data_IF_983931338235
#
_entry.id   IF_983931338235
#
_cell.length_a   1.000
_cell.length_b   1.000
_cell.length_c   1.000
_cell.angle_alpha   90.00
_cell.angle_beta   90.00
_cell.angle_gamma   90.00
#
_symmetry.space_group_name_H-M   'P 1'
#
loop_
_entity.id
_entity.type
_entity.pdbx_description
1 polymer ?
#
# COMPACT_ATOMS: atom_id res chain seq x y z
N UNK A 1 6.27 13.37 -2.06
CA UNK A 1 6.56 12.71 -3.17
C UNK A 1 5.81 12.58 -4.06
N UNK A 2 5.98 12.72 -5.27
CA UNK A 2 5.08 12.75 -6.66
C UNK A 2 5.17 11.57 -7.71
N UNK A 3 6.67 10.50 -7.84
CA UNK A 3 6.51 10.42 -8.52
C UNK A 3 6.18 8.59 -8.01
N UNK A 4 5.40 7.70 -8.32
CA UNK A 4 4.97 6.44 -7.83
C UNK A 4 6.28 5.31 -8.33
N UNK A 5 7.25 5.18 -9.41
CA UNK A 5 8.05 4.66 -9.72
C UNK A 5 9.45 4.84 -8.74
N UNK A 6 9.68 5.89 -8.12
CA UNK A 6 11.02 6.27 -7.58
C UNK A 6 10.03 5.81 -6.20
N UNK A 7 9.34 5.90 -5.55
CA UNK A 7 8.33 5.55 -4.26
C UNK A 7 8.40 3.96 -4.01
N UNK A 8 8.11 3.18 -5.32
CA UNK A 8 8.21 1.63 -5.29
C UNK A 8 9.17 1.16 -5.34
N UNK A 9 10.57 1.95 -6.33
CA UNK A 9 12.03 1.46 -6.28
C UNK A 9 12.84 1.67 -4.57
N UNK A 10 12.01 2.86 -4.13
CA UNK A 10 12.91 3.38 -3.24
C UNK A 10 12.49 2.59 -2.18
N UNK A 11 11.18 2.08 -1.80
CA UNK A 11 10.80 0.82 -0.98
C UNK A 11 11.51 -0.50 -1.39
N UNK A 12 11.52 -0.74 -2.59
CA UNK A 12 12.07 -1.73 -2.36
C UNK A 12 13.63 -2.03 -1.85
N UNK A 13 14.52 -1.22 -2.25
CA UNK A 13 15.75 -1.38 -2.00
C UNK A 13 16.22 -1.25 -0.58
N UNK A 14 15.35 -0.15 -0.13
CA UNK A 14 15.13 -0.15 1.76
C UNK A 14 14.79 -1.78 2.58
N UNK A 15 13.88 -1.99 2.07
CA UNK A 15 13.16 -3.26 2.33
C UNK A 15 14.20 -4.69 2.22
N UNK A 16 14.68 -4.54 0.98
CA UNK A 16 16.04 -5.43 0.84
C UNK A 16 17.26 -5.16 2.19
N UNK A 17 17.72 -3.70 2.02
CA UNK A 17 18.30 -3.36 3.05
C UNK A 17 18.26 -3.90 4.27
N UNK A 18 17.42 -3.78 4.50
CA UNK A 18 16.56 -4.01 6.16
C UNK A 18 16.72 -5.21 6.52
N UNK A 19 16.36 -6.16 5.39
CA UNK A 19 16.92 -7.83 5.63
C UNK A 19 18.17 -8.05 5.74
N UNK A 20 19.46 -7.53 5.19
CA UNK A 20 20.77 -8.13 5.28
C UNK A 20 21.13 -8.15 6.59
N UNK A 21 20.73 -7.03 7.27
CA UNK A 21 21.73 -6.91 8.91
C UNK A 21 21.20 -5.74 9.73
N UNK A 22 21.39 -5.90 10.90
CA UNK A 22 21.08 -4.86 11.59
C UNK A 22 21.37 -3.20 11.17
N UNK A 23 22.61 -3.21 10.50
CA UNK A 23 23.32 -1.91 10.37
C UNK A 23 22.29 -1.38 8.96
N UNK A 24 21.94 -2.61 8.22
CA UNK A 24 20.61 -2.11 6.99
C UNK A 24 19.37 -1.63 8.00
N UNK A 25 18.79 -2.24 8.93
CA UNK A 25 17.95 -1.68 9.80
C UNK A 25 18.04 -0.65 9.73
N UNK A 26 19.06 0.14 10.57
CA UNK A 26 18.97 1.18 11.10
C UNK A 26 19.48 2.06 9.53
N UNK A 27 19.72 1.65 9.20
CA UNK A 27 19.76 3.19 8.05
C UNK A 27 18.41 3.55 7.46
N UNK A 28 17.79 1.90 6.70
CA UNK A 28 16.37 2.44 6.56
C UNK A 28 15.35 2.85 7.51
N UNK A 29 15.28 2.37 9.07
CA UNK A 29 14.86 3.67 9.74
C UNK A 29 15.66 4.64 9.62
N UNK A 30 16.21 5.13 9.95
CA UNK A 30 16.98 6.61 9.87
C UNK A 30 16.12 6.93 8.10
N UNK A 31 16.19 6.67 6.95
CA UNK A 31 15.69 7.18 5.93
C UNK A 31 14.36 7.48 5.83
N UNK A 32 13.67 6.43 6.80
CA UNK A 32 12.11 6.55 6.94
C UNK A 32 11.65 7.93 7.75
N UNK A 33 12.63 7.78 9.07
CA UNK A 33 12.15 9.22 9.84
C UNK A 33 12.40 9.92 9.23
N UNK A 34 13.32 10.46 8.51
CA UNK A 34 13.90 12.07 7.80
C UNK A 34 13.17 12.20 6.64
N UNK A 35 12.42 11.54 5.79
CA UNK A 35 11.47 11.02 4.45
C UNK A 35 10.31 11.23 4.61
N UNK A 36 10.10 9.69 5.29
CA UNK A 36 8.40 9.72 5.24
C UNK A 36 7.49 9.86 6.63
N UNK A 37 8.34 10.38 7.51
CA UNK A 37 7.92 10.62 9.01
C UNK A 37 6.49 11.47 8.53
N UNK A 38 6.74 12.60 8.21
CA UNK A 38 5.58 14.17 8.20
C UNK A 38 4.58 13.09 8.04
N UNK A 39 5.00 12.33 6.05
CA UNK A 39 3.73 12.81 5.70
C UNK A 39 2.49 11.43 5.96
N UNK A 40 3.47 10.22 6.50
CA UNK A 40 3.20 9.23 7.22
C UNK A 40 2.21 9.79 8.61
N UNK A 41 2.72 10.28 9.74
CA UNK A 41 1.59 11.00 10.67
C UNK A 41 0.82 12.48 10.38
N UNK A 42 1.06 13.03 9.26
CA UNK A 42 0.17 13.83 8.57
C UNK A 42 -1.30 13.56 8.46
N UNK A 43 -1.62 12.22 8.09
CA UNK A 43 -2.59 11.14 8.25
C UNK A 43 -3.38 10.78 9.39
N UNK A 44 -4.57 11.31 9.22
CA UNK A 44 -5.47 10.79 10.41
C UNK A 44 -5.24 8.94 10.65
N UNK A 45 -4.37 8.45 10.21
CA UNK A 45 -4.20 7.34 10.29
C UNK A 45 -3.59 6.34 11.09
N UNK A 46 -2.73 7.42 12.05
CA UNK A 46 -2.02 7.08 13.34
C UNK A 46 -3.10 5.73 13.91
N UNK A 47 -4.34 6.06 14.18
CA UNK A 47 -4.94 5.09 14.78
C UNK A 47 -4.86 4.01 14.50
N UNK A 48 -5.21 3.63 12.91
CA UNK A 48 -5.06 2.65 12.41
C UNK A 48 -3.74 1.69 12.40
N UNK A 49 -2.77 2.50 12.37
CA UNK A 49 -1.16 1.99 12.19
C UNK A 49 -0.79 1.56 13.75
N UNK A 50 -1.22 2.21 14.74
CA UNK A 50 -0.18 1.44 16.20
C UNK A 50 -0.32 -0.01 15.98
N UNK A 51 -2.08 -0.53 16.26
CA UNK A 51 -2.28 -1.89 16.05
C UNK A 51 -2.00 -2.94 15.10
N UNK A 52 -2.26 -2.19 14.14
CA UNK A 52 -1.72 -2.85 13.06
C UNK A 52 0.18 -3.23 12.88
N UNK A 53 0.97 -2.04 13.43
CA UNK A 53 2.27 -2.15 13.31
C UNK A 53 3.20 -3.78 14.53
N UNK A 54 2.27 -3.05 15.80
CA UNK A 54 2.44 -4.13 16.83
C UNK A 54 2.13 -5.23 16.51
N UNK A 55 0.57 -5.48 15.95
CA UNK A 55 0.01 -7.05 15.47
C UNK A 55 1.43 -7.68 14.06
N UNK A 56 2.15 -6.96 13.10
CA UNK A 56 2.71 -7.34 12.32
C UNK A 56 3.98 -7.67 12.70
N UNK A 57 4.97 -6.85 13.55
CA UNK A 57 5.82 -6.50 14.05
C UNK A 57 6.03 -7.59 15.71
N UNK A 58 4.95 -7.94 16.33
CA UNK A 58 5.46 -8.48 16.93
C UNK A 58 4.44 -9.44 17.25
N UNK A 59 4.30 -10.39 16.81
CA UNK A 59 3.09 -11.29 16.86
C UNK A 59 4.69 -12.60 15.97
N UNK A 60 5.07 -12.23 14.85
CA UNK A 60 6.60 -13.16 14.36
C UNK A 60 7.50 -13.07 15.03
N UNK A 61 7.85 -11.39 15.93
CA UNK A 61 8.96 -11.61 16.93
C UNK A 61 9.00 -12.14 17.98
N UNK A 62 7.43 -12.34 18.36
CA UNK A 62 7.56 -13.38 20.02
C UNK A 62 7.51 -14.91 19.61
N UNK A 63 7.23 -14.93 18.37
CA UNK A 63 7.02 -16.51 17.98
C UNK A 63 8.69 -17.10 18.01
N UNK A 64 9.70 -16.19 16.93
CA UNK A 64 10.87 -16.36 16.98
C UNK A 64 11.47 -16.10 18.26
N UNK A 65 11.00 -15.44 19.08
CA UNK A 65 11.85 -15.55 20.29
C UNK A 65 11.39 -16.53 21.59
N UNK A 66 10.62 -17.00 21.41
CA UNK A 66 9.71 -18.17 21.66
C UNK A 66 10.80 -19.60 21.53
N UNK A 67 10.99 -19.55 19.99
CA UNK A 67 11.91 -20.50 19.36
C UNK A 67 13.08 -20.75 19.73
N UNK A 68 13.61 -19.69 20.65
CA UNK A 68 15.34 -19.62 20.64
C UNK A 68 16.00 -18.88 19.68
N UNK A 69 15.27 -17.72 19.16
CA UNK A 69 16.05 -16.60 17.95
C UNK A 69 15.98 -15.58 18.47
N UNK A 70 17.19 -14.94 17.95
CA UNK A 70 16.87 -13.12 18.46
C UNK A 70 15.59 -12.34 17.57
N UNK A 71 14.24 -13.06 18.48
CA UNK A 71 13.27 -12.13 18.18
C UNK A 71 13.06 -10.80 18.39
N UNK A 72 13.70 -9.88 18.82
CA UNK A 72 13.91 -8.44 19.19
C UNK A 72 14.63 -7.89 17.71
N UNK A 73 15.50 -8.70 16.88
CA UNK A 73 15.94 -7.79 15.95
C UNK A 73 15.33 -8.25 14.94
N UNK A 74 14.46 -9.71 14.65
CA UNK A 74 13.77 -9.49 13.41
C UNK A 74 12.25 -9.22 13.71
N UNK A 75 11.61 -8.45 14.91
CA UNK A 75 10.61 -7.81 14.89
C UNK A 75 11.38 -6.54 14.71
N UNK A 76 12.17 -6.13 15.03
CA UNK A 76 12.30 -4.68 14.27
C UNK A 76 12.39 -4.58 12.94
N UNK A 77 13.32 -5.54 12.41
CA UNK A 77 13.46 -5.49 10.34
C UNK A 77 11.54 -5.01 9.85
N UNK A 78 11.10 -5.96 10.59
CA UNK A 78 9.29 -5.92 10.18
C UNK A 78 8.89 -5.05 10.43
N UNK A 79 9.11 -4.32 11.43
CA UNK A 79 8.96 -3.24 11.93
C UNK A 79 8.86 -2.12 10.87
N UNK A 80 10.10 -2.10 10.24
CA UNK A 80 10.77 -0.83 9.62
C UNK A 80 10.02 -1.17 8.04
N UNK A 81 9.84 -2.46 7.58
CA UNK A 81 9.50 -3.22 6.30
C UNK A 81 7.84 -2.77 6.26
N UNK A 82 6.98 -2.53 7.85
CA UNK A 82 5.48 -2.28 7.92
C UNK A 82 5.53 -1.09 7.18
N UNK A 83 6.33 -0.01 8.27
CA UNK A 83 6.75 1.42 8.32
C UNK A 83 6.55 2.54 6.92
N UNK A 84 7.79 1.35 5.96
CA UNK A 84 7.75 1.70 4.33
C UNK A 84 6.36 0.86 3.67
N UNK A 85 6.04 0.12 4.00
CA UNK A 85 5.07 -0.68 3.01
C UNK A 85 3.80 0.62 3.87
N UNK A 86 2.90 1.18 4.59
CA UNK A 86 2.14 1.98 4.89
C UNK A 86 2.23 3.17 5.10
N UNK A 87 3.59 3.74 4.68
CA UNK A 87 3.90 4.68 4.06
C UNK A 87 3.70 5.01 2.75
N UNK A 88 3.92 3.79 1.30
CA UNK A 88 3.77 3.73 0.06
C UNK A 88 2.27 3.79 0.23
N UNK A 89 1.71 3.12 0.89
CA UNK A 89 -0.13 3.27 0.91
C UNK A 89 -1.09 4.43 1.45
N UNK A 90 -0.33 4.96 2.00
CA UNK A 90 -0.90 6.56 2.62
C UNK A 90 -0.95 7.75 1.50
N UNK A 91 0.82 7.34 0.84
CA UNK A 91 1.35 8.85 0.14
C UNK A 91 0.41 8.52 -1.69
N UNK A 92 -0.82 7.55 -1.13
CA UNK A 92 -1.22 6.65 -2.81
C UNK A 92 -1.89 7.89 -3.46
N UNK A 93 -2.18 8.49 -4.41
CA UNK A 93 -2.84 8.98 -5.19
C UNK A 93 -3.48 8.43 -6.46
N UNK A 94 -5.18 8.69 -6.47
CA UNK A 94 -5.90 8.54 -7.67
C UNK A 94 -5.02 8.26 -9.35
N UNK A 95 -5.06 7.24 -9.47
CA UNK A 95 -4.48 6.77 -10.78
C UNK A 95 -3.29 6.75 -11.08
N UNK A 96 -2.46 6.61 -9.64
CA UNK A 96 -1.28 6.14 -9.56
C UNK A 96 -0.80 5.01 -10.47
N UNK A 97 -1.84 3.90 -9.56
CA UNK A 97 -1.90 2.56 -10.55
C UNK A 97 -2.05 2.15 -11.93
N UNK A 98 -2.90 3.08 -13.02
CA UNK A 98 -2.70 3.51 -14.00
C UNK A 98 -1.75 3.22 -14.67
N UNK A 99 -0.79 4.85 -14.53
CA UNK A 99 -0.20 5.17 -14.52
C UNK A 99 1.26 4.07 -14.34
N UNK A 100 1.15 3.39 -12.84
CA UNK A 100 2.85 2.51 -12.77
C UNK A 100 2.38 0.95 -13.78
N UNK A 101 0.84 0.48 -14.12
CA UNK A 101 0.44 -0.69 -15.34
C UNK A 101 0.99 -0.39 -16.22
N UNK A 102 0.73 0.78 -17.40
CA UNK A 102 1.52 1.05 -17.93
C UNK A 102 2.39 0.96 -18.48
N UNK A 103 3.03 1.78 -17.42
CA UNK A 103 4.58 1.64 -17.39
C UNK A 103 5.81 0.53 -17.25
N UNK A 104 4.72 -0.41 -16.53
CA UNK A 104 5.78 -2.14 -16.03
C UNK A 104 5.39 -3.30 -16.91
N UNK A 105 4.17 -3.01 -17.72
CA UNK A 105 3.52 -4.00 -18.46
C UNK A 105 3.43 -3.53 -19.70
N UNK A 106 3.45 -2.73 -20.27
CA UNK A 106 3.03 -1.95 -21.58
C UNK A 106 1.74 -1.77 -21.55
N UNK A 107 1.35 -0.69 -22.87
CA UNK A 107 0.31 -0.04 -23.00
C UNK A 107 -1.51 -1.18 -22.95
N UNK A 108 -0.85 -2.21 -23.75
CA UNK A 108 -1.92 -3.51 -23.88
C UNK A 108 -2.29 -3.99 -22.60
N UNK A 109 -1.85 -4.92 -22.16
CA UNK A 109 -1.73 -5.73 -20.58
C UNK A 109 -1.87 -4.50 -19.73
N UNK A 110 -1.15 -3.99 -19.63
CA UNK A 110 -0.72 -2.75 -18.60
C UNK A 110 -1.96 -1.71 -18.13
N UNK A 111 -2.11 -1.34 -19.29
CA UNK A 111 -3.50 -0.32 -19.10
C UNK A 111 -4.79 -1.09 -18.62
N UNK A 112 -5.25 -2.43 -18.66
CA UNK A 112 -6.30 -3.39 -18.51
C UNK A 112 -6.17 -3.50 -17.06
N UNK A 113 -4.55 -3.78 -16.59
CA UNK A 113 -4.66 -4.48 -15.11
C UNK A 113 -4.52 -2.91 -14.55
N UNK A 114 -3.84 -1.89 -14.81
CA UNK A 114 -3.54 -0.87 -14.22
C UNK A 114 -4.88 0.20 -13.99
N UNK A 115 -5.77 -0.10 -14.77
CA UNK A 115 -7.31 0.46 -14.95
C UNK A 115 -7.94 -0.44 -13.71
N UNK A 116 -8.11 -1.47 -13.77
CA UNK A 116 -9.02 -2.38 -12.96
C UNK A 116 -8.24 -2.34 -11.32
N UNK A 117 -6.83 -1.88 -11.37
CA UNK A 117 -6.59 -1.80 -10.06
C UNK A 117 -7.05 -0.43 -9.42
N UNK A 118 -7.17 0.24 -10.53
CA UNK A 118 -7.37 2.37 -10.36
C UNK A 118 -9.04 2.13 -9.41
N UNK A 119 -9.38 1.61 -10.64
CA UNK A 119 -11.18 1.10 -10.33
C UNK A 119 -11.49 0.29 -8.94
N UNK A 120 -10.98 -0.96 -8.43
CA UNK A 120 -11.38 -1.41 -7.42
C UNK A 120 -10.29 -0.61 -6.60
N UNK A 121 -9.25 0.19 -5.80
CA UNK A 121 -9.47 1.03 -4.92
C UNK A 121 -9.92 2.09 -5.00
N UNK A 122 -10.90 2.75 -6.31
CA UNK A 122 -12.25 3.75 -5.87
C UNK A 122 -13.65 2.60 -5.45
N UNK A 123 -14.00 1.77 -5.91
CA UNK A 123 -14.70 0.56 -5.54
C UNK A 123 -14.58 0.96 -3.95
N UNK A 124 -13.68 -0.19 -3.11
CA UNK A 124 -13.03 -0.45 -2.02
C UNK A 124 -13.88 1.58 -1.22
N UNK A 125 -13.48 2.11 -1.50
CA UNK A 125 -13.71 3.47 -0.95
C UNK A 125 -15.24 3.58 -0.84
N UNK A 126 -15.58 3.28 -2.40
CA UNK A 126 -17.46 3.19 -2.37
C UNK A 126 -18.15 2.26 -1.69
N UNK A 127 -17.72 1.10 -1.25
CA UNK A 127 -17.90 -0.07 -0.23
C UNK A 127 -18.13 0.53 1.17
N UNK A 128 -17.35 1.31 1.07
CA UNK A 128 -17.15 1.66 2.83
C UNK A 128 -17.88 2.87 3.39
N UNK A 129 -18.32 3.61 2.50
CA UNK A 129 -19.40 4.40 2.69
C UNK A 129 -20.66 3.84 2.46
N UNK A 130 -20.71 2.73 1.86
CA UNK A 130 -22.42 1.83 1.14
C UNK A 130 -22.50 1.49 2.64
N UNK A 131 -21.39 1.05 3.35
CA UNK A 131 -21.38 0.14 4.85
C UNK A 131 -21.58 1.05 5.88
N UNK A 132 -21.23 1.93 5.97
CA UNK A 132 -21.36 3.07 6.80
C UNK A 132 -22.96 3.55 6.68
N UNK A 133 -23.28 3.99 5.59
CA UNK A 133 -24.67 4.63 5.68
C UNK A 133 -25.62 2.82 5.99
N UNK A 134 -25.85 1.86 5.53
CA UNK A 134 -25.96 0.73 5.90
C UNK A 134 -26.31 0.05 7.50
N UNK A 135 -24.79 0.76 8.07
CA UNK A 135 -24.84 0.38 9.66
C UNK A 135 -25.88 1.61 10.09
N UNK A 136 -25.74 3.01 9.54
CA UNK A 136 -26.46 3.55 10.47
C UNK A 136 -28.13 4.02 9.93
N UNK A 137 -28.29 3.09 8.97
CA UNK A 137 -30.04 2.83 8.55
C UNK A 137 -30.45 1.68 9.90
N UNK A 138 -29.55 0.85 9.84
CA UNK A 138 -29.80 -0.21 11.21
C UNK A 138 -29.94 0.15 12.61
N UNK A 139 -28.87 1.43 12.97
CA UNK A 139 -29.06 2.24 14.15
C UNK A 139 -30.71 3.20 14.18
N UNK A 140 -30.92 3.31 12.92
CA UNK A 140 -32.42 4.26 12.69
C UNK A 140 -33.20 3.41 12.92
N UNK A 141 -33.37 1.72 12.79
CA UNK A 141 -34.37 0.71 12.86
C UNK A 141 -34.32 0.34 14.60
N UNK A 142 -33.29 0.82 15.22
CA UNK A 142 -33.34 0.15 16.93
C UNK A 142 -32.25 -0.96 16.79
N UNK A 143 -32.13 -1.94 15.11
CA UNK A 143 -31.40 -2.77 15.39
C UNK A 143 -29.77 -2.66 15.35
N UNK A 144 -28.89 -3.87 16.13
CA UNK A 144 -27.68 -3.86 15.92
C UNK A 144 -27.33 -4.67 15.48
N UNK A 145 -25.92 -4.34 14.90
CA UNK A 145 -24.98 -5.39 13.99
C UNK A 145 -25.08 -6.36 14.72
N UNK A 146 -25.21 -7.44 14.52
CA UNK A 146 -25.72 -8.92 15.16
C UNK A 146 -25.61 -10.50 13.83
N UNK A 147 -24.95 -11.12 14.70
CA UNK A 147 -24.72 -12.31 13.56
C UNK A 147 -25.47 -12.48 12.23
N UNK A 148 -26.93 -12.22 12.93
CA UNK A 148 -28.17 -12.55 12.23
C UNK A 148 -28.54 -10.85 11.40
N UNK A 149 -27.90 -10.17 11.13
CA UNK A 149 -27.95 -9.24 10.34
C UNK A 149 -27.06 -8.81 9.22
N UNK A 150 -25.85 -9.53 9.82
CA UNK A 150 -24.84 -9.55 9.06
C UNK A 150 -25.02 -10.31 7.01
N UNK A 151 -25.27 -11.47 7.22
CA UNK A 151 -25.92 -12.31 5.84
C UNK A 151 -26.88 -10.99 4.80
N UNK A 152 -28.09 -10.40 5.18
CA UNK A 152 -28.51 -10.07 4.47
C UNK A 152 -28.33 -8.07 4.23
N UNK A 153 -27.20 -7.65 5.04
CA UNK A 153 -26.22 -6.70 4.84
C UNK A 153 -25.43 -7.40 3.50
N UNK A 154 -24.44 -8.23 3.73
CA UNK A 154 -23.55 -8.82 2.67
C UNK A 154 -24.02 -9.02 1.45
N UNK A 155 -25.75 -9.68 1.15
CA UNK A 155 -26.37 -9.67 0.12
C UNK A 155 -26.55 -8.12 -0.57
N UNK A 156 -27.07 -7.21 0.18
CA UNK A 156 -27.53 -5.94 -0.18
C UNK A 156 -26.16 -5.54 -0.79
N UNK A 157 -24.83 -5.50 -0.25
CA UNK A 157 -23.64 -5.00 -0.61
C UNK A 157 -23.30 -5.57 -2.12
N UNK A 158 -23.46 -6.71 -2.21
CA UNK A 158 -22.98 -7.35 -3.02
C UNK A 158 -24.11 -7.21 -4.57
N UNK A 159 -25.26 -7.38 -4.43
CA UNK A 159 -26.21 -6.89 -5.31
C UNK A 159 -25.94 -5.31 -5.45
N UNK A 160 -25.68 -3.96 -4.73
CA UNK A 160 -25.26 -2.77 -4.91
C UNK A 160 -24.14 -2.67 -5.90
N UNK A 161 -23.13 -3.57 -5.14
CA UNK A 161 -21.61 -4.30 -5.94
C UNK A 161 -21.32 -4.37 -7.63
N UNK A 162 -22.44 -5.52 -7.97
CA UNK A 162 -23.06 -6.07 -9.08
C UNK A 162 -23.61 -4.86 -9.82
N UNK A 163 -24.60 -4.04 -9.33
CA UNK A 163 -24.99 -3.59 -10.20
C UNK A 163 -24.17 -2.39 -10.30
N UNK A 164 -23.42 -1.64 -9.36
CA UNK A 164 -22.62 -0.57 -9.84
C UNK A 164 -21.55 -0.93 -10.65
N UNK A 165 -21.17 -1.87 -10.77
CA UNK A 165 -20.17 -2.75 -11.47
C UNK A 165 -21.02 -2.87 -13.21
N UNK A 166 -22.04 -3.44 -13.21
CA UNK A 166 -22.59 -3.17 -14.67
C UNK A 166 -22.86 -1.69 -15.17
N UNK A 167 -23.03 -0.71 -14.56
CA UNK A 167 -23.21 0.50 -14.96
C UNK A 167 -21.69 1.17 -15.19
N UNK A 168 -20.46 0.71 -14.90
CA UNK A 168 -19.38 1.43 -15.26
C UNK A 168 -18.81 0.64 -16.35
N UNK A 169 -19.42 -0.89 -16.30
CA UNK A 169 -19.02 -1.61 -17.90
C UNK A 169 -19.77 -0.17 -19.27
N UNK A 170 -21.19 -0.33 -18.66
CA UNK A 170 -22.14 -0.15 -19.85
C UNK A 170 -21.92 1.75 -20.38
N UNK A 171 -20.57 2.06 -19.32
CA UNK A 171 -20.27 3.26 -19.16
C UNK A 171 -18.88 3.46 -19.87
N UNK A 172 -18.32 2.52 -20.07
CA UNK A 172 -16.86 2.32 -20.54
C UNK A 172 -17.02 1.46 -21.84
N UNK A 173 -17.97 1.17 -22.52
CA UNK A 173 -18.79 0.61 -23.74
C UNK A 173 -18.82 2.17 -24.31
N UNK A 174 -19.89 2.95 -23.75
CA UNK A 174 -20.26 3.87 -24.12
C UNK A 174 -19.23 4.79 -25.02
N UNK A 175 -17.93 4.69 -24.03
CA UNK A 175 -16.34 5.98 -24.14
C UNK A 175 -15.89 5.09 -25.43
N UNK A 176 -16.39 3.69 -25.99
CA UNK A 176 -15.27 3.13 -26.93
C UNK A 176 -14.34 2.47 -26.04
N UNK A 177 -14.50 1.76 -25.12
CA UNK A 177 -13.51 1.58 -24.13
C UNK A 177 -13.20 -0.14 -24.94
N UNK A 178 -12.49 -0.33 -25.70
CA UNK A 178 -12.00 -1.52 -26.19
C UNK A 178 -10.62 -2.14 -25.28
N UNK A 179 -10.02 -3.43 -25.68
CA UNK A 179 -8.86 -3.84 -24.54
C UNK A 179 -7.89 -3.28 -25.08
N UNK A 180 -6.73 -2.86 -24.38
CA UNK A 180 -5.52 -2.14 -24.57
C UNK A 180 -6.05 -0.62 -25.16
N UNK A 181 -5.12 0.32 -23.74
CA UNK A 181 -5.65 1.74 -24.55
C UNK A 181 -4.44 2.65 -24.50
N UNK A 182 -4.59 4.01 -25.30
CA UNK A 182 -3.28 4.32 -25.98
C UNK A 182 -3.17 5.73 -25.07
N UNK A 183 -3.10 4.96 -23.49
CA UNK A 183 -3.02 6.25 -22.48
C UNK A 183 -1.18 6.34 -22.40
N UNK A 184 -1.00 7.77 -22.03
CA UNK A 184 0.58 8.15 -22.04
C UNK A 184 0.55 8.05 -20.33
N UNK A 185 1.53 7.43 -19.76
CA UNK A 185 1.71 7.80 -18.08
C UNK A 185 2.49 9.19 -18.29
N UNK A 186 1.91 9.94 -17.24
CA UNK A 186 2.22 11.40 -16.84
C UNK A 186 3.11 10.84 -15.01
N UNK A 187 4.49 11.12 -15.42
CA UNK A 187 5.33 11.04 -13.88
C UNK A 187 5.42 12.44 -13.44
N UNK A 188 5.16 13.19 -12.96
CA UNK A 188 6.22 14.43 -12.45
C UNK A 188 6.63 14.05 -11.23
N UNK A 189 8.03 14.48 -11.65
CA UNK A 189 9.47 13.71 -11.02
C UNK A 189 10.05 14.94 -9.98
N UNK A 190 10.30 15.15 -8.67
CA UNK A 190 10.73 16.39 -7.97
C UNK A 190 11.64 16.26 -7.60
N UNK A 191 13.06 17.30 -7.03
CA UNK A 191 13.65 17.15 -6.66
C UNK A 191 14.21 16.50 -5.15
N UNK A 192 13.39 16.33 -4.78
CA UNK A 192 13.03 15.44 -3.09
C UNK A 192 13.55 13.99 -3.52
N UNK A 193 12.36 13.26 -4.66
CA UNK A 193 12.33 12.29 -5.34
C UNK A 193 13.51 11.41 -5.89
N UNK A 194 14.77 12.40 -6.38
CA UNK A 194 15.84 11.86 -6.98
C UNK A 194 16.35 11.78 -5.40
N UNK A 195 16.40 12.72 -4.90
CA UNK A 195 17.51 12.61 -3.40
C UNK A 195 17.79 11.36 -2.46
N UNK A 196 16.22 10.91 -2.52
CA UNK A 196 15.56 9.79 -1.79
C UNK A 196 15.94 8.33 -2.29
N UNK A 197 16.23 8.08 -3.95
CA UNK A 197 16.64 7.52 -4.76
C UNK A 197 17.80 7.49 -4.48
N UNK A 198 18.75 8.48 -4.62
CA UNK A 198 20.29 8.85 -4.32
C UNK A 198 20.22 8.09 -2.86
N UNK A 199 19.99 8.54 -1.69
CA UNK A 199 19.97 8.16 -0.04
C UNK A 199 19.68 6.64 -0.55
N UNK A 200 18.53 5.85 -0.87
CA UNK A 200 18.23 4.92 -0.76
C UNK A 200 19.26 3.74 -1.39
N UNK A 201 19.63 4.29 -2.67
CA UNK A 201 20.74 3.47 -3.36
C UNK A 201 22.51 3.44 -2.56
N UNK A 202 22.46 4.41 -1.71
CA UNK A 202 23.85 4.72 -1.30
C UNK A 202 23.77 3.55 0.25
N UNK A 203 22.33 3.73 0.38
CA UNK A 203 22.33 2.48 1.47
C UNK A 203 21.99 1.41 1.56
N UNK A 204 21.86 1.24 0.20
CA UNK A 204 21.64 -0.21 -0.35
C UNK A 204 23.15 -0.31 -0.78
N UNK A 205 24.04 0.08 -1.31
CA UNK A 205 25.71 0.03 -1.73
C UNK A 205 26.38 -0.15 -0.35
N UNK A 206 26.01 0.33 0.49
CA UNK A 206 27.03 0.40 2.10
C UNK A 206 26.63 -1.10 3.33
N UNK A 207 25.32 -1.25 2.88
CA UNK A 207 24.90 -2.58 3.16
C UNK A 207 25.45 -3.65 2.60
N UNK A 208 25.46 -3.63 1.00
CA UNK A 208 26.11 -4.90 0.69
C UNK A 208 27.75 -4.43 0.69
N UNK A 209 28.89 -3.63 0.30
CA UNK A 209 29.76 -3.50 1.06
C UNK A 209 29.88 -4.14 2.38
N UNK A 210 29.04 -3.96 3.10
CA UNK A 210 29.21 -4.02 4.38
C UNK A 210 28.92 -5.87 4.72
N UNK A 211 28.39 -6.61 3.57
CA UNK A 211 28.18 -7.99 3.63
C UNK A 211 28.87 -8.98 3.07
N UNK A 212 29.84 -8.12 1.96
CA UNK A 212 30.45 -9.03 1.19
C UNK A 212 31.90 -9.27 1.82
N UNK A 213 32.35 -8.52 3.03
CA UNK A 213 33.52 -9.60 3.47
C UNK A 213 33.23 -11.05 4.39
N UNK A 214 31.96 -11.46 4.67
CA UNK A 214 31.21 -12.35 5.16
C UNK A 214 31.13 -13.52 4.67
N UNK A 215 31.31 -13.62 3.06
CA UNK A 215 31.39 -14.63 2.47
C UNK A 215 33.03 -15.32 1.66
#
# INVERSE_FOLDING_TARGET
MTDIRIRLIVVILLSLSAFTGVLGTLLASACWIVFCAEETFSHNSWKLFMPSAVLAAGFPGLILYLSGGDGGIYAAKIFVIFCLAFWLGVSHKPGEFLDLGVWALGRKTGFDLGLSAELTMQYLSGISDDLSHMKSALRIKGERLTRKTIPPLATGLLLLSLSRSGRIGAYLARRGYHTGGTYLPHFPTTKTDILMLCTAGVCAAAVLSAASPAL
#
